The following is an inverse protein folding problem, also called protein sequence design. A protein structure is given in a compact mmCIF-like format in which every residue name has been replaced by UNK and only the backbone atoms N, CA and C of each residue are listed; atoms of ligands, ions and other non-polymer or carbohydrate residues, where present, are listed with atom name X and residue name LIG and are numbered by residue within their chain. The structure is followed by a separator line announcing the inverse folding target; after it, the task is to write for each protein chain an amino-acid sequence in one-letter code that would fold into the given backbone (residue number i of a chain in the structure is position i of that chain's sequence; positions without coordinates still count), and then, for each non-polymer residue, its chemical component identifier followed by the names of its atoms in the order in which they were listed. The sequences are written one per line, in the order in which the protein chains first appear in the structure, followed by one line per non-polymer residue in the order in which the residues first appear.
data_IF_803434833463
#
_entry.id   IF_803434833463
#
_cell.length_a   1.000
_cell.length_b   1.000
_cell.length_c   1.000
_cell.angle_alpha   90.00
_cell.angle_beta   90.00
_cell.angle_gamma   90.00
#
_symmetry.space_group_name_H-M   'P 1'
#
loop_
_entity.id
_entity.type
_entity.pdbx_description
1 polymer ?
#
# COMPACT_ATOMS: atom_id res chain seq x y z
N UNK A 1 16.96 45.52 11.06
CA UNK A 1 17.98 43.81 10.43
C UNK A 1 18.91 44.46 9.94
N UNK A 2 19.66 44.97 9.83
CA UNK A 2 21.13 45.52 10.02
C UNK A 2 21.72 46.07 11.55
N UNK A 3 20.58 46.29 12.37
CA UNK A 3 20.86 46.53 13.84
C UNK A 3 20.68 45.14 14.88
N UNK A 4 20.48 43.97 14.07
CA UNK A 4 20.71 42.77 14.90
C UNK A 4 21.92 42.22 14.02
N UNK A 5 22.62 42.84 13.41
CA UNK A 5 23.75 41.40 12.65
C UNK A 5 25.32 42.89 12.43
N UNK A 6 25.06 43.99 12.89
CA UNK A 6 25.89 45.46 13.19
C UNK A 6 26.83 46.08 11.70
N UNK A 7 26.08 45.04 11.03
CA UNK A 7 27.28 45.74 9.64
C UNK A 7 27.02 44.67 8.11
N UNK A 8 26.64 44.84 6.93
CA UNK A 8 26.50 44.23 6.23
C UNK A 8 28.07 42.94 5.92
N UNK A 9 28.43 42.87 6.17
CA UNK A 9 29.90 41.79 6.30
C UNK A 9 29.19 40.59 7.42
N UNK A 10 28.52 41.47 8.74
CA UNK A 10 27.94 40.62 9.66
C UNK A 10 26.70 39.58 9.09
N UNK A 11 26.09 40.73 8.25
CA UNK A 11 24.84 39.71 7.62
C UNK A 11 25.40 38.66 6.66
N UNK A 12 25.99 38.84 5.54
CA UNK A 12 26.66 37.73 4.81
C UNK A 12 26.83 36.69 5.15
N UNK A 13 27.48 37.02 6.57
CA UNK A 13 28.10 35.65 7.33
C UNK A 13 27.19 34.85 8.00
N UNK A 14 26.09 35.55 8.11
CA UNK A 14 24.66 34.53 8.61
C UNK A 14 24.35 33.84 7.87
N UNK A 15 24.34 34.71 6.57
CA UNK A 15 23.73 33.73 5.26
C UNK A 15 24.80 32.59 5.16
N UNK A 16 25.89 32.84 5.05
CA UNK A 16 26.53 32.13 4.52
C UNK A 16 26.79 30.73 5.42
N UNK A 17 26.65 30.66 7.08
CA UNK A 17 26.50 30.08 7.91
C UNK A 17 25.40 29.53 7.76
N UNK A 18 24.33 29.70 7.31
CA UNK A 18 22.89 29.15 7.44
C UNK A 18 22.92 27.92 5.96
N UNK A 19 23.48 28.83 4.60
CA UNK A 19 23.86 27.78 4.09
C UNK A 19 24.68 26.61 4.05
N UNK A 20 25.75 26.72 4.69
CA UNK A 20 26.38 25.79 5.16
C UNK A 20 25.66 24.70 5.95
N UNK A 21 24.94 24.99 7.37
CA UNK A 21 24.26 24.52 7.74
C UNK A 21 23.11 23.24 6.86
N UNK A 22 22.28 24.26 5.72
CA UNK A 22 21.46 23.70 5.47
C UNK A 22 22.19 22.69 3.96
N UNK A 23 23.43 22.83 3.64
CA UNK A 23 23.86 21.59 2.71
C UNK A 23 24.24 20.65 3.26
N UNK A 24 24.96 20.58 4.96
CA UNK A 24 25.18 19.68 5.76
C UNK A 24 24.40 18.95 6.28
N UNK A 25 22.30 19.55 6.73
CA UNK A 25 21.82 18.29 6.91
C UNK A 25 21.16 18.00 5.48
N UNK A 26 21.19 18.39 4.08
CA UNK A 26 20.95 17.72 3.00
C UNK A 26 21.82 16.26 2.77
N UNK A 27 22.65 16.46 2.84
CA UNK A 27 24.26 15.88 3.08
C UNK A 27 23.58 14.31 4.03
N UNK A 28 23.55 15.14 4.86
CA UNK A 28 23.21 13.79 6.19
C UNK A 28 22.21 13.30 5.12
N UNK A 29 20.97 13.63 5.22
CA UNK A 29 19.82 13.17 4.37
C UNK A 29 19.87 12.18 3.80
N UNK A 30 20.71 12.87 2.28
CA UNK A 30 20.87 12.19 1.06
C UNK A 30 21.73 10.63 1.74
N UNK A 31 22.44 10.91 2.55
CA UNK A 31 23.41 9.61 3.11
C UNK A 31 22.61 8.69 3.65
N UNK A 32 21.28 9.14 4.46
CA UNK A 32 20.41 8.03 5.26
C UNK A 32 19.60 7.79 4.17
N UNK A 33 18.82 8.41 3.41
CA UNK A 33 18.37 7.95 1.77
C UNK A 33 19.32 6.79 1.02
N UNK A 34 20.18 6.77 0.91
CA UNK A 34 21.42 5.75 -0.24
C UNK A 34 21.80 4.91 0.81
N UNK A 35 21.69 4.76 2.34
CA UNK A 35 21.76 3.88 3.02
C UNK A 35 20.50 3.01 3.36
N UNK A 36 19.57 3.67 3.78
CA UNK A 36 18.24 2.60 3.64
C UNK A 36 18.04 2.33 2.49
N UNK A 37 18.08 2.53 1.36
CA UNK A 37 17.67 2.34 -0.46
C UNK A 37 18.84 0.78 -0.74
N UNK A 38 20.29 0.99 -0.13
CA UNK A 38 21.06 -0.08 0.09
C UNK A 38 20.70 -1.17 0.67
N UNK A 39 20.28 -0.71 2.26
CA UNK A 39 19.35 -1.86 2.91
C UNK A 39 18.46 -2.51 2.16
N UNK A 40 17.28 -2.05 1.98
CA UNK A 40 15.96 -2.58 0.54
C UNK A 40 16.80 -3.35 -0.31
N UNK A 41 17.76 -3.03 -0.85
CA UNK A 41 18.02 -3.58 -2.32
C UNK A 41 18.85 -4.87 -1.37
N UNK A 42 19.43 -5.13 -0.45
CA UNK A 42 20.05 -6.10 0.09
C UNK A 42 18.59 -7.21 0.68
N UNK A 43 17.63 -6.80 0.75
CA UNK A 43 16.34 -7.87 1.46
C UNK A 43 15.97 -8.43 0.09
N UNK A 44 14.86 -9.28 -0.03
CA UNK A 44 14.12 -9.78 -0.93
C UNK A 44 14.08 -9.38 -2.34
N UNK A 45 14.41 -9.80 -3.31
CA UNK A 45 14.07 -9.01 -5.06
C UNK A 45 13.05 -8.96 -5.12
N UNK A 46 12.98 -7.68 -5.31
CA UNK A 46 11.68 -7.04 -5.86
C UNK A 46 11.02 -6.01 -4.51
N UNK A 47 11.57 -6.37 -3.91
CA UNK A 47 10.71 -5.87 -2.01
C UNK A 47 10.79 -4.43 -2.03
N UNK A 48 12.45 -3.73 -2.74
CA UNK A 48 12.70 -2.70 -2.69
C UNK A 48 11.44 -1.26 -3.54
N UNK A 49 11.64 -2.40 -4.76
CA UNK A 49 10.55 -1.44 -5.46
C UNK A 49 9.20 -1.56 -4.87
N UNK A 50 8.84 -2.38 -4.50
CA UNK A 50 7.80 -2.58 -3.97
C UNK A 50 7.29 -1.96 -2.82
N UNK A 51 8.19 -1.88 -1.89
CA UNK A 51 8.11 -0.62 -0.72
C UNK A 51 8.16 1.12 -1.81
N UNK A 52 8.79 1.54 -2.47
CA UNK A 52 8.83 2.72 -3.22
C UNK A 52 7.25 2.79 -3.78
N UNK A 53 6.68 1.64 -4.65
CA UNK A 53 5.52 1.71 -5.15
C UNK A 53 4.26 2.11 -3.85
N UNK A 54 4.61 1.79 -3.11
CA UNK A 54 3.54 2.38 -1.49
C UNK A 54 3.83 2.87 -0.85
N UNK A 55 4.92 3.99 -1.60
CA UNK A 55 5.37 4.77 -0.56
C UNK A 55 5.60 4.84 0.87
N UNK A 56 6.03 3.44 1.14
CA UNK A 56 6.30 3.74 2.41
C UNK A 56 8.04 4.16 3.00
N UNK A 57 8.07 4.84 3.91
CA UNK A 57 9.20 5.45 4.91
C UNK A 57 9.91 4.66 5.83
N UNK A 58 9.69 3.36 6.17
CA UNK A 58 10.14 2.94 7.50
C UNK A 58 11.65 2.50 7.14
N UNK A 59 12.28 3.10 8.46
CA UNK A 59 13.69 3.19 8.27
C UNK A 59 14.23 2.13 9.35
N UNK A 60 13.46 1.56 10.47
CA UNK A 60 13.99 0.16 11.26
C UNK A 60 14.23 -0.63 10.63
N UNK A 61 15.57 -1.36 10.95
CA UNK A 61 15.86 -2.47 9.81
C UNK A 61 14.75 -3.67 10.27
N UNK A 62 14.72 -4.02 11.53
CA UNK A 62 14.26 -5.24 12.07
C UNK A 62 12.79 -5.22 11.39
N UNK A 63 11.83 -4.34 11.22
CA UNK A 63 10.52 -4.26 10.78
C UNK A 63 10.52 -4.00 9.31
N UNK A 64 11.72 -4.06 8.98
CA UNK A 64 12.14 -4.04 7.37
C UNK A 64 12.00 -5.42 6.60
N UNK A 65 13.00 -5.87 7.73
CA UNK A 65 13.75 -7.60 7.32
C UNK A 65 12.22 -8.52 7.82
N UNK A 66 11.27 -7.85 8.72
CA UNK A 66 9.96 -8.70 8.67
C UNK A 66 8.99 -8.39 7.62
N UNK A 67 8.99 -7.03 7.18
CA UNK A 67 8.11 -7.49 6.10
C UNK A 67 8.79 -7.86 4.81
N UNK A 68 9.98 -7.88 4.27
CA UNK A 68 10.70 -8.49 3.46
C UNK A 68 9.98 -10.04 3.32
N UNK A 69 9.90 -10.53 4.98
CA UNK A 69 10.01 -11.87 5.27
C UNK A 69 8.75 -12.59 4.44
N UNK A 70 7.41 -11.27 5.26
CA UNK A 70 5.83 -11.32 4.99
C UNK A 70 5.70 -11.53 2.74
N UNK A 71 6.76 -10.33 2.59
CA UNK A 71 6.46 -10.06 0.94
C UNK A 71 6.53 -11.25 0.29
N UNK A 72 7.89 -12.12 0.29
CA UNK A 72 8.30 -13.29 0.13
C UNK A 72 7.18 -14.58 -0.01
N UNK A 73 6.78 -14.73 0.95
CA UNK A 73 5.11 -15.34 1.42
C UNK A 73 4.17 -15.52 0.94
N UNK A 74 3.79 -13.95 0.86
CA UNK A 74 2.84 -13.11 -0.10
C UNK A 74 3.05 -13.83 -1.74
N UNK A 75 4.01 -12.82 -2.02
CA UNK A 75 4.03 -12.95 -3.36
C UNK A 75 4.58 -14.43 -3.69
N UNK A 76 5.00 -15.40 -3.42
CA UNK A 76 5.53 -16.78 -3.69
C UNK A 76 3.83 -17.43 -3.80
N UNK A 77 3.34 -17.33 -2.93
CA UNK A 77 1.79 -17.73 -2.51
C UNK A 77 0.43 -17.14 -3.63
N UNK A 78 0.57 -15.93 -4.24
CA UNK A 78 0.34 -15.22 -5.26
C UNK A 78 0.98 -15.72 -6.56
N UNK A 79 1.90 -15.94 -6.95
CA UNK A 79 2.30 -16.49 -8.36
C UNK A 79 2.37 -17.78 -8.72
N UNK A 80 2.30 -18.91 -7.69
CA UNK A 80 2.06 -20.37 -7.20
C UNK A 80 0.15 -20.40 -7.70
N UNK A 81 0.06 -19.59 -7.75
CA UNK A 81 -1.58 -19.38 -8.60
C UNK A 81 -1.62 -18.43 -9.81
N UNK A 82 -0.90 -17.96 -10.43
CA UNK A 82 -1.04 -17.28 -11.78
C UNK A 82 -1.40 -15.76 -11.34
N UNK A 83 -1.08 -15.19 -9.95
CA UNK A 83 -1.62 -14.27 -9.74
C UNK A 83 -0.17 -13.28 -9.29
N UNK A 84 -0.41 -11.57 -9.63
CA UNK A 84 0.72 -10.81 -8.82
C UNK A 84 0.59 -9.68 -8.01
N UNK A 85 1.51 -9.99 -7.13
CA UNK A 85 1.56 -8.97 -5.87
C UNK A 85 1.27 -7.77 -6.27
N UNK A 86 0.48 -6.35 -6.16
CA UNK A 86 -0.54 -5.20 -6.28
C UNK A 86 0.50 -4.48 -5.55
N UNK A 87 0.71 -3.20 -5.45
CA UNK A 87 1.43 -2.07 -4.91
C UNK A 87 -0.44 -1.37 -4.15
N UNK A 88 -1.51 -1.43 -4.94
CA UNK A 88 -2.45 -0.44 -4.94
C UNK A 88 -3.37 -1.38 -4.24
N UNK A 89 -3.12 -2.41 -4.35
CA UNK A 89 -4.21 -3.65 -3.01
C UNK A 89 -3.83 -3.26 -2.15
N UNK A 90 -4.72 -2.44 -0.95
CA UNK A 90 -4.50 -2.24 0.70
C UNK A 90 -4.51 -3.19 1.59
N UNK A 91 -5.07 -4.84 0.95
CA UNK A 91 -4.61 -5.50 2.04
C UNK A 91 -3.67 -5.94 1.57
N UNK A 92 -2.52 -6.05 0.67
CA UNK A 92 -1.48 -6.80 0.57
C UNK A 92 -0.57 -6.08 1.19
N UNK A 93 -0.51 -4.26 0.84
CA UNK A 93 -0.07 -3.68 1.61
C UNK A 93 0.33 -4.19 3.27
N UNK A 94 -1.08 -3.71 3.55
CA UNK A 94 -1.58 -4.06 4.99
C UNK A 94 -0.56 -5.38 5.69
N UNK A 95 -0.67 -6.70 5.34
CA UNK A 95 -0.36 -7.71 5.33
C UNK A 95 1.08 -7.56 5.37
N UNK A 96 1.93 -6.81 4.12
CA UNK A 96 3.41 -6.61 3.96
C UNK A 96 3.84 -5.93 5.12
N UNK A 97 3.48 -5.23 5.43
CA UNK A 97 3.74 -3.72 6.42
C UNK A 97 3.93 -4.24 7.68
N UNK A 98 2.58 -4.55 7.96
CA UNK A 98 2.18 -4.69 9.39
C UNK A 98 1.61 -6.25 9.65
N UNK A 99 1.38 -6.72 8.82
CA UNK A 99 1.13 -8.86 8.73
C UNK A 99 -0.22 -8.95 9.27
N UNK A 100 -1.49 -7.68 9.36
CA UNK A 100 -2.55 -8.07 9.03
C UNK A 100 -3.19 -8.72 8.29
N UNK A 101 -4.75 -8.96 8.78
CA UNK A 101 -5.55 -9.11 7.94
C UNK A 101 -7.11 -8.41 8.84
N UNK A 102 -7.89 -7.58 8.31
CA UNK A 102 -8.61 -7.04 8.89
C UNK A 102 -9.94 -8.21 8.63
N UNK A 103 -10.39 -8.92 9.55
CA UNK A 103 -11.55 -9.48 9.51
C UNK A 103 -12.71 -8.03 9.42
N UNK A 104 -14.40 -8.42 9.38
CA UNK A 104 -14.79 -7.21 8.37
C UNK A 104 -15.71 -6.59 10.05
N UNK A 105 -14.55 -6.59 11.02
CA UNK A 105 -15.42 -6.23 12.46
C UNK A 105 -14.43 -5.58 13.45
N UNK A 106 -13.57 -5.42 13.34
CA UNK A 106 -12.58 -4.76 13.93
C UNK A 106 -11.85 -5.72 15.01
N UNK A 107 -12.32 -7.07 15.14
CA UNK A 107 -11.44 -7.80 15.78
C UNK A 107 -10.03 -8.45 15.26
N UNK A 108 -8.73 -8.47 16.53
CA UNK A 108 -7.59 -8.20 16.30
C UNK A 108 -7.37 -10.03 15.98
N UNK A 109 -7.16 -9.90 14.36
CA UNK A 109 -6.57 -11.12 13.79
C UNK A 109 -5.05 -11.64 14.40
N UNK A 110 -4.78 -11.38 15.61
CA UNK A 110 -3.51 -11.40 16.26
C UNK A 110 -3.13 -12.92 16.15
N UNK A 111 -3.34 -13.94 15.69
CA UNK A 111 -3.46 -15.61 15.96
C UNK A 111 -4.18 -16.43 14.80
N UNK A 112 -4.38 -15.87 13.51
CA UNK A 112 -5.29 -16.59 12.47
C UNK A 112 -3.91 -17.12 11.51
N UNK A 113 -3.61 -18.36 11.08
CA UNK A 113 -2.45 -19.33 10.25
C UNK A 113 -2.18 -18.27 9.43
N UNK A 114 -1.17 -18.16 8.51
CA UNK A 114 -0.23 -17.19 7.73
C UNK A 114 -1.28 -17.85 6.30
N UNK A 115 -1.47 -19.02 6.33
CA UNK A 115 -2.44 -19.30 5.73
C UNK A 115 -4.25 -18.55 5.19
N UNK A 116 -4.46 -18.51 5.91
CA UNK A 116 -6.11 -17.68 5.99
C UNK A 116 -5.61 -16.11 5.44
N UNK A 117 -4.69 -15.43 6.33
CA UNK A 117 -4.85 -14.50 5.61
C UNK A 117 -3.98 -14.43 4.00
N UNK A 118 -2.80 -15.41 3.64
CA UNK A 118 -2.93 -15.53 2.88
C UNK A 118 -4.15 -15.28 1.53
N UNK A 119 -5.20 -16.79 2.10
CA UNK A 119 -5.96 -16.78 1.10
C UNK A 119 -7.20 -15.85 1.55
N UNK A 120 -7.49 -14.84 1.96
CA UNK A 120 -8.46 -13.52 2.03
C UNK A 120 -7.44 -12.84 1.04
N UNK A 121 -5.98 -12.20 1.46
CA UNK A 121 -5.72 -11.74 -0.02
C UNK A 121 -5.68 -12.18 -1.04
N UNK A 122 -5.68 -13.08 -1.19
CA UNK A 122 -5.98 -13.93 -2.45
C UNK A 122 -7.32 -13.81 -2.99
N UNK A 123 -8.32 -13.59 -2.12
CA UNK A 123 -9.97 -13.72 -2.86
C UNK A 123 -10.02 -12.17 -2.88
N UNK A 124 -9.10 -11.32 -2.45
CA UNK A 124 -9.62 -9.63 -2.48
C UNK A 124 -9.04 -9.58 -3.63
N UNK A 125 -7.71 -10.00 -3.92
CA UNK A 125 -6.97 -9.62 -5.43
C UNK A 125 -8.16 -9.82 -6.72
N UNK A 126 -8.77 -11.29 -6.13
CA UNK A 126 -9.15 -11.41 -7.27
C UNK A 126 -11.23 -10.76 -7.40
N UNK A 127 -11.04 -10.09 -6.41
CA UNK A 127 -12.18 -9.35 -6.44
C UNK A 127 -11.83 -8.16 -6.88
N UNK A 128 -10.92 -7.18 -6.34
CA UNK A 128 -10.09 -6.14 -7.51
C UNK A 128 -9.99 -5.96 -8.98
N UNK A 129 -9.45 -7.52 -9.45
CA UNK A 129 -9.51 -7.92 -10.94
C UNK A 129 -10.91 -7.54 -11.63
N UNK A 130 -11.57 -8.18 -10.79
CA UNK A 130 -13.09 -8.30 -11.55
C UNK A 130 -13.81 -6.67 -11.46
N UNK A 131 -13.53 -6.05 -10.35
CA UNK A 131 -13.52 -4.91 -10.65
C UNK A 131 -13.21 -3.80 -12.05
N UNK A 132 -12.08 -4.47 -12.08
CA UNK A 132 -11.32 -3.47 -12.84
C UNK A 132 -11.82 -4.11 -14.11
N UNK A 133 -11.84 -5.07 -14.53
CA UNK A 133 -12.07 -6.02 -15.50
C UNK A 133 -13.85 -5.45 -15.99
N UNK A 134 -14.50 -5.34 -14.94
CA UNK A 134 -16.17 -4.94 -15.38
C UNK A 134 -15.58 -3.70 -15.66
N UNK A 135 -15.15 -2.32 -15.04
CA UNK A 135 -14.74 -0.94 -15.61
C UNK A 135 -14.62 -1.14 -16.66
N UNK A 136 -13.26 -1.70 -17.65
CA UNK A 136 -12.96 -1.68 -18.56
C UNK A 136 -13.83 -1.79 -19.78
N UNK A 137 -14.49 -3.10 -19.28
CA UNK A 137 -15.65 -3.86 -20.14
C UNK A 137 -17.02 -3.36 -20.17
N UNK A 138 -17.39 -2.09 -19.87
CA UNK A 138 -18.39 -1.57 -19.85
C UNK A 138 -19.05 -1.37 -21.19
N UNK A 139 -20.77 -1.79 -21.19
CA UNK A 139 -21.45 -1.14 -22.12
C UNK A 139 -21.13 -2.59 -23.28
N UNK A 140 -19.93 -3.38 -23.11
CA UNK A 140 -19.80 -4.51 -23.78
C UNK A 140 -20.79 -5.76 -22.74
N UNK A 141 -21.65 -6.66 -24.38
CA UNK A 141 -22.23 -7.75 -23.23
C UNK A 141 -20.77 -8.69 -23.19
N UNK A 142 -21.24 -9.36 -21.42
CA UNK A 142 -20.06 -10.08 -21.12
C UNK A 142 -20.49 -11.70 -20.84
N UNK A 143 -19.60 -12.46 -20.64
CA UNK A 143 -19.95 -14.07 -20.45
C UNK A 143 -20.65 -13.84 -18.94
N UNK A 144 -21.57 -14.91 -19.19
CA UNK A 144 -22.99 -14.90 -17.88
C UNK A 144 -22.21 -14.83 -16.65
N UNK A 145 -20.56 -15.16 -16.28
CA UNK A 145 -20.16 -15.33 -14.80
C UNK A 145 -19.91 -13.96 -14.78
N UNK A 146 -19.66 -12.95 -15.40
CA UNK A 146 -19.45 -11.47 -15.01
C UNK A 146 -20.66 -10.82 -15.27
N UNK A 147 -21.75 -11.36 -15.99
CA UNK A 147 -23.10 -10.43 -15.76
C UNK A 147 -23.48 -10.72 -14.51
N UNK A 148 -23.80 -11.81 -13.95
CA UNK A 148 -23.34 -11.52 -12.09
C UNK A 148 -22.80 -10.89 -11.36
N UNK A 149 -21.70 -10.70 -11.77
CA UNK A 149 -21.24 -9.34 -10.88
C UNK A 149 -21.38 -7.91 -11.82
N UNK A 150 -21.61 -7.95 -12.65
CA UNK A 150 -21.86 -6.45 -13.05
C UNK A 150 -23.24 -5.73 -12.88
N UNK A 151 -24.29 -6.31 -12.49
CA UNK A 151 -25.21 -6.19 -11.93
C UNK A 151 -24.47 -5.51 -9.89
N UNK A 152 -24.31 -5.75 -9.60
CA UNK A 152 -23.29 -5.66 -8.35
C UNK A 152 -23.03 -4.53 -8.39
N UNK A 153 -21.81 -4.70 -9.44
CA UNK A 153 -20.52 -3.55 -9.59
C UNK A 153 -21.74 -2.11 -9.93
N UNK A 154 -22.64 -2.46 -10.83
CA UNK A 154 -23.52 -1.01 -11.03
C UNK A 154 -24.51 -0.75 -9.84
N UNK A 155 -24.65 -1.39 -8.93
CA UNK A 155 -25.48 -1.23 -7.25
C UNK A 155 -24.56 -0.44 -6.74
N UNK A 156 -23.31 -0.96 -6.72
CA UNK A 156 -22.35 0.10 -5.55
C UNK A 156 -21.55 0.94 -6.32
N UNK A 157 -21.81 1.38 -7.91
CA UNK A 157 -20.97 2.56 -7.79
C UNK A 157 -21.75 3.50 -8.17
N UNK A 158 -23.21 3.64 -6.99
CA UNK A 158 -23.91 4.36 -7.04
C UNK A 158 -24.01 5.07 -5.73
N UNK A 159 -23.43 3.77 -4.82
CA UNK A 159 -22.98 3.90 -3.00
C UNK A 159 -21.79 4.96 -2.43
N UNK A 160 -22.00 5.42 -1.61
CA UNK A 160 -20.93 6.09 -0.68
C UNK A 160 -20.02 5.14 0.29
N UNK A 161 -19.72 3.62 -0.15
CA UNK A 161 -19.71 2.74 0.44
C UNK A 161 -17.75 2.54 0.38
N UNK A 162 -17.51 2.05 1.29
CA UNK A 162 -15.92 1.85 1.46
C UNK A 162 -15.45 1.14 0.35
N UNK A 163 -14.51 1.41 -0.47
CA UNK A 163 -13.68 0.75 -1.81
C UNK A 163 -13.67 -0.45 -1.68
N UNK A 164 -12.96 -0.84 0.00
CA UNK A 164 -12.77 -2.66 -0.37
C UNK A 164 -14.02 -3.19 0.03
N UNK A 165 -15.10 -2.47 0.64
CA UNK A 165 -16.61 -3.41 0.67
C UNK A 165 -17.02 -4.02 -0.20
N UNK A 166 -16.86 -2.83 -1.29
CA UNK A 166 -17.50 -2.62 -2.99
C UNK A 166 -16.86 -4.16 -3.52
N UNK A 167 -15.39 -4.20 -3.74
CA UNK A 167 -14.68 -5.28 -4.47
C UNK A 167 -15.35 -6.88 -4.15
N UNK A 168 -15.35 -7.43 -2.99
CA UNK A 168 -15.63 -8.28 -2.17
C UNK A 168 -17.25 -8.84 -2.59
N UNK A 169 -17.94 -7.59 -2.48
CA UNK A 169 -19.42 -7.75 -2.84
C UNK A 169 -20.12 -8.13 -3.84
N UNK A 170 -19.16 -7.34 -5.40
CA UNK A 170 -18.87 -7.32 -6.49
C UNK A 170 -18.76 -9.05 -6.88
N UNK A 171 -17.61 -9.38 -6.25
CA UNK A 171 -16.64 -10.44 -6.73
C UNK A 171 -18.14 -11.98 -6.20
N UNK A 172 -18.03 -11.80 -4.86
CA UNK A 172 -18.53 -12.89 -4.32
C UNK A 172 -20.01 -12.54 -3.93
N UNK A 173 -20.50 -11.94 -3.41
CA UNK A 173 -22.34 -11.43 -3.35
C UNK A 173 -21.99 -11.71 -1.67
N UNK A 174 -20.87 -11.70 -1.12
CA UNK A 174 -20.87 -12.02 0.47
C UNK A 174 -20.75 -10.51 0.97
N UNK A 175 -21.43 -10.47 2.34
CA UNK A 175 -21.13 -9.25 2.67
C UNK A 175 -22.06 -7.58 1.68
N UNK A 176 -23.38 -7.65 2.01
CA UNK A 176 -24.11 -6.56 1.10
C UNK A 176 -23.60 -5.39 2.08
N UNK A 177 -22.65 -4.60 1.45
CA UNK A 177 -22.72 -3.29 2.63
C UNK A 177 -24.11 -2.52 2.63
N UNK A 178 -24.59 -3.18 3.66
CA UNK A 178 -25.57 -2.34 4.39
C UNK A 178 -25.51 -0.78 4.59
N UNK A 179 -25.95 0.02 3.67
CA UNK A 179 -26.06 1.41 3.97
C UNK A 179 -26.57 1.29 6.28
N UNK A 180 -25.28 1.66 6.42
CA UNK A 180 -25.94 2.06 8.01
C UNK A 180 -26.82 2.90 8.06
N UNK A 181 -28.02 2.97 7.78
CA UNK A 181 -29.36 3.77 8.58
C UNK A 181 -29.11 4.02 9.61
N UNK A 182 -29.19 4.80 10.19
CA UNK A 182 -28.88 6.39 11.16
C UNK A 182 -27.59 6.11 11.98
#
# INVERSE_FOLDING_TARGET
MLASCGSKLGWLRVIAKRDIYKKQLDAIKQRRERERHSFLESLATGFASYVESILWKETDEDVLESASSRFVVLSGALEARGLRLRADSYICKEFIVWGYGNDEWGGWLRRESTSVLIQTCREILKAELCVDYLGDNRGLVLLQIWEKCRWRFEEVNSSSIESRLKALYIFSGRGHPSTSQV
#
